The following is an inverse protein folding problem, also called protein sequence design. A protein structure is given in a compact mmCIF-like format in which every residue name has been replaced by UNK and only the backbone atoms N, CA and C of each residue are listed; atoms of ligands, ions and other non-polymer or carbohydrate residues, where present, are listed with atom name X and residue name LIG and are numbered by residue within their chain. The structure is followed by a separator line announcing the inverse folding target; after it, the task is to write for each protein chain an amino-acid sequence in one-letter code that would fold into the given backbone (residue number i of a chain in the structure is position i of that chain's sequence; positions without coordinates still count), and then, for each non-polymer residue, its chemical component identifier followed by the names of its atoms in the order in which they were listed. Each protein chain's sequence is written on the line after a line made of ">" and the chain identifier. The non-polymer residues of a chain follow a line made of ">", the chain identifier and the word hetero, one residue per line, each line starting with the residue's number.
data_IF_000429167453
#
_entry.id   IF_000429167453
#
_cell.length_a   1.000
_cell.length_b   1.000
_cell.length_c   1.000
_cell.angle_alpha   90.00
_cell.angle_beta   90.00
_cell.angle_gamma   90.00
#
_symmetry.space_group_name_H-M   'P 1'
#
loop_
_entity.id
_entity.type
_entity.pdbx_description
1 polymer ?
#
# COMPACT_ATOMS: atom_id res chain seq x y z
N UNK A 1 7.11 8.62 7.41
CA UNK A 1 8.27 7.52 8.10
C UNK A 1 9.73 7.43 6.75
N UNK A 2 10.69 7.64 7.70
CA UNK A 2 11.79 7.03 6.52
C UNK A 2 12.64 6.08 7.55
N UNK A 3 13.49 5.31 6.85
CA UNK A 3 14.31 3.91 7.33
C UNK A 3 15.70 4.27 6.84
N UNK A 4 16.83 4.65 7.55
CA UNK A 4 18.33 4.65 6.92
C UNK A 4 18.06 3.19 6.69
N UNK A 5 19.08 3.60 5.01
CA UNK A 5 19.47 1.93 4.66
C UNK A 5 20.47 1.45 5.28
N UNK A 6 21.27 2.43 5.75
CA UNK A 6 22.75 1.78 5.95
C UNK A 6 22.79 1.36 7.77
N UNK A 7 21.86 1.51 8.38
CA UNK A 7 21.77 1.50 9.88
C UNK A 7 20.67 0.56 9.96
N UNK A 8 19.52 0.57 9.64
CA UNK A 8 17.92 0.11 9.25
C UNK A 8 16.99 1.01 10.31
N UNK A 9 17.72 2.49 11.19
CA UNK A 9 17.53 3.15 11.98
C UNK A 9 15.88 3.58 11.44
N UNK A 10 14.73 3.77 12.01
CA UNK A 10 13.48 4.27 11.64
C UNK A 10 13.17 5.84 12.27
N UNK A 11 12.70 6.00 11.57
CA UNK A 11 12.54 7.74 12.01
C UNK A 11 11.06 7.69 11.56
N UNK A 12 9.89 8.58 12.00
CA UNK A 12 8.72 9.05 11.79
C UNK A 12 8.88 11.04 11.97
N UNK A 13 8.05 11.08 11.45
CA UNK A 13 7.69 12.69 11.30
C UNK A 13 6.86 13.32 11.29
N UNK A 14 6.42 14.10 12.37
CA UNK A 14 5.19 14.73 12.65
C UNK A 14 4.94 15.62 11.26
N UNK A 15 3.67 15.97 10.25
CA UNK A 15 3.38 17.10 9.46
C UNK A 15 2.35 17.99 9.52
N UNK A 16 2.46 19.09 9.93
CA UNK A 16 1.72 19.95 10.32
C UNK A 16 1.84 21.31 9.74
N UNK A 17 0.39 21.25 8.79
CA UNK A 17 0.93 22.99 7.95
C UNK A 17 1.72 23.37 7.25
N UNK A 18 2.12 22.15 6.51
CA UNK A 18 3.36 21.60 5.31
C UNK A 18 4.50 22.45 6.40
N UNK A 19 4.90 21.93 7.47
CA UNK A 19 5.75 21.90 8.63
C UNK A 19 6.02 20.67 9.19
N UNK A 20 7.54 20.02 9.42
CA UNK A 20 8.06 19.10 10.04
C UNK A 20 7.81 19.35 11.30
N UNK A 21 7.29 18.99 12.17
CA UNK A 21 6.81 20.14 13.47
C UNK A 21 7.53 18.73 14.55
N UNK A 22 7.44 17.70 14.53
CA UNK A 22 8.05 16.57 14.90
C UNK A 22 9.06 15.47 14.23
N UNK A 23 10.16 15.00 14.60
CA UNK A 23 10.83 13.81 14.22
C UNK A 23 11.69 12.66 15.32
N UNK A 24 10.77 11.66 15.22
CA UNK A 24 11.07 10.78 16.45
C UNK A 24 11.64 9.27 16.21
N UNK A 25 12.60 9.08 16.97
CA UNK A 25 13.66 7.78 16.32
C UNK A 25 12.79 6.66 17.17
N UNK A 26 12.10 6.10 16.18
CA UNK A 26 11.68 4.63 16.52
C UNK A 26 12.18 3.49 17.38
N UNK A 27 13.25 3.36 16.47
CA UNK A 27 14.21 2.04 16.90
C UNK A 27 14.76 1.92 15.80
N UNK A 28 15.58 0.88 15.70
CA UNK A 28 16.38 0.15 14.68
C UNK A 28 15.68 -1.11 14.63
N UNK A 29 15.46 -1.39 12.38
CA UNK A 29 15.28 -3.24 12.45
C UNK A 29 16.51 -3.61 11.40
N UNK A 30 16.30 -5.11 11.42
CA UNK A 30 17.75 -5.19 10.21
C UNK A 30 17.27 -4.93 9.14
N UNK A 31 18.44 -4.84 8.45
CA UNK A 31 18.75 -4.36 6.94
C UNK A 31 18.27 -4.99 6.13
N UNK A 32 17.65 -6.33 6.18
CA UNK A 32 17.07 -7.10 5.79
C UNK A 32 15.73 -7.47 5.53
N UNK A 33 14.96 -6.08 6.56
CA UNK A 33 13.34 -6.02 6.88
C UNK A 33 13.69 -4.81 5.93
N UNK A 34 12.39 -4.86 5.28
CA UNK A 34 11.80 -3.62 4.10
C UNK A 34 10.10 -3.64 4.68
N UNK A 35 10.03 -2.49 5.11
CA UNK A 35 8.51 -1.96 5.41
C UNK A 35 7.53 -2.86 4.52
N UNK A 36 6.54 -3.77 4.34
CA UNK A 36 5.32 -3.58 3.58
C UNK A 36 4.99 -2.96 3.86
N UNK A 37 3.99 -2.59 5.00
CA UNK A 37 2.92 -1.69 4.78
C UNK A 37 2.21 -1.42 6.32
N UNK A 38 1.24 -0.75 5.81
CA UNK A 38 0.94 -0.03 7.81
C UNK A 38 -0.41 -0.84 8.25
N UNK A 39 -1.39 -1.08 9.44
CA UNK A 39 -2.84 -1.52 9.43
C UNK A 39 -3.03 -1.22 11.09
N UNK A 40 -4.21 -2.04 11.19
CA UNK A 40 -4.49 -1.95 12.33
C UNK A 40 -3.72 -4.07 13.01
N UNK A 41 -2.99 -4.59 12.76
CA UNK A 41 -2.74 -5.83 13.05
C UNK A 41 -2.77 -6.10 14.46
N UNK A 42 -2.56 -6.17 15.15
CA UNK A 42 -2.72 -5.85 16.65
C UNK A 42 -4.34 -6.31 17.19
N UNK A 43 -4.50 -5.83 16.30
CA UNK A 43 -6.10 -5.89 16.79
C UNK A 43 -6.87 -4.16 17.64
N UNK A 44 -5.68 -3.34 18.37
CA UNK A 44 -6.04 -2.06 19.29
C UNK A 44 -6.07 -1.16 18.80
N UNK A 45 -6.60 -0.85 17.48
CA UNK A 45 -7.21 0.13 16.75
C UNK A 45 -5.83 1.68 16.69
N UNK A 46 -4.33 0.92 16.95
CA UNK A 46 -3.04 1.73 16.35
C UNK A 46 -2.88 1.25 14.78
N UNK A 47 -1.86 2.55 13.98
CA UNK A 47 -1.27 1.60 12.65
C UNK A 47 -0.46 1.17 13.23
N UNK A 48 -0.51 -0.16 13.07
CA UNK A 48 0.92 -0.72 13.40
C UNK A 48 2.05 -1.40 12.07
N UNK A 49 2.80 -1.58 12.36
CA UNK A 49 3.54 -2.10 10.51
C UNK A 49 4.07 -3.49 10.44
N UNK A 50 4.25 -3.84 9.12
CA UNK A 50 4.32 -5.23 9.28
C UNK A 50 5.93 -4.59 8.19
N UNK A 51 6.64 -5.22 8.74
CA UNK A 51 8.19 -5.50 7.95
C UNK A 51 7.78 -6.92 7.03
N UNK A 52 9.25 -6.94 6.22
CA UNK A 52 9.24 -8.66 5.39
C UNK A 52 10.50 -8.41 5.16
N UNK A 53 11.00 -9.73 5.67
CA UNK A 53 12.58 -9.53 5.07
C UNK A 53 12.86 -10.28 3.96
N UNK A 54 13.51 -9.59 3.16
CA UNK A 54 14.23 -10.04 1.69
C UNK A 54 14.76 -11.14 1.18
N UNK A 55 15.16 -11.77 2.00
CA UNK A 55 16.39 -12.84 1.63
C UNK A 55 15.36 -14.14 2.42
N UNK A 56 14.37 -14.07 3.12
CA UNK A 56 13.63 -15.46 3.63
C UNK A 56 11.84 -15.30 3.33
N UNK A 57 11.57 -14.07 2.89
CA UNK A 57 10.12 -13.87 3.24
C UNK A 57 9.55 -13.88 4.47
N UNK A 58 10.55 -13.98 5.56
CA UNK A 58 9.64 -13.77 6.66
C UNK A 58 8.43 -12.44 6.62
N UNK A 59 8.00 -12.53 8.11
CA UNK A 59 7.04 -11.69 8.28
C UNK A 59 7.00 -10.85 10.02
N UNK A 60 7.11 -10.12 10.03
CA UNK A 60 7.52 -9.39 11.47
C UNK A 60 6.41 -7.89 11.50
N UNK A 61 5.20 -8.28 12.02
CA UNK A 61 4.79 -7.28 12.97
C UNK A 61 5.24 -6.46 13.91
N UNK A 62 5.65 -5.03 13.84
CA UNK A 62 5.85 -3.99 14.76
C UNK A 62 4.36 -3.46 15.38
N UNK A 63 4.20 -3.17 16.43
CA UNK A 63 3.22 -2.33 17.27
C UNK A 63 4.08 -1.17 17.44
N UNK A 64 2.89 0.35 17.41
CA UNK A 64 3.38 1.34 16.89
C UNK A 64 2.48 2.12 18.04
N UNK A 65 3.09 2.68 18.80
CA UNK A 65 2.06 3.44 19.94
C UNK A 65 2.89 4.91 20.15
N UNK A 66 2.35 6.08 20.21
CA UNK A 66 2.63 7.37 20.23
C UNK A 66 4.57 7.39 19.73
N UNK A 67 4.29 7.30 18.24
CA UNK A 67 5.49 7.36 17.43
C UNK A 67 6.31 6.07 17.82
N UNK A 68 6.73 5.67 18.64
CA UNK A 68 7.16 4.45 19.66
C UNK A 68 7.05 3.02 18.94
N UNK A 69 8.06 2.09 18.49
CA UNK A 69 8.14 0.56 18.85
C UNK A 69 8.01 0.19 20.27
N UNK A 70 6.90 -0.67 20.59
CA UNK A 70 6.35 -1.12 21.53
C UNK A 70 5.89 -2.85 21.78
N UNK A 71 6.31 -3.36 20.64
CA UNK A 71 6.27 -4.97 20.52
C UNK A 71 6.37 -5.39 19.10
N UNK A 72 6.84 -6.17 19.12
CA UNK A 72 7.33 -7.37 17.83
C UNK A 72 6.97 -8.54 17.84
N UNK A 73 6.66 -8.79 17.05
CA UNK A 73 6.28 -10.33 16.60
C UNK A 73 6.27 -10.70 15.38
N UNK A 74 6.85 -11.94 15.04
CA UNK A 74 7.18 -12.82 13.78
C UNK A 74 5.89 -14.24 13.30
N UNK A 75 5.52 -13.59 12.49
CA UNK A 75 4.13 -14.30 11.77
C UNK A 75 4.36 -15.90 11.04
N UNK A 76 5.62 -15.49 10.56
CA UNK A 76 5.82 -16.69 9.64
C UNK A 76 6.78 -16.55 8.38
N UNK A 77 6.94 -17.19 7.53
CA UNK A 77 7.85 -17.21 5.96
C UNK A 77 6.59 -17.76 4.89
N UNK A 78 6.59 -16.64 4.09
CA UNK A 78 5.74 -17.16 3.32
C UNK A 78 6.26 -17.24 1.38
N UNK A 79 7.56 -17.30 1.83
CA UNK A 79 8.12 -17.35 0.85
C UNK A 79 8.87 -16.40 -0.29
N UNK A 80 9.84 -15.72 -1.16
CA UNK A 80 10.09 -14.89 -2.09
C UNK A 80 9.46 -14.72 -3.41
N UNK A 81 8.88 -15.61 -3.65
CA UNK A 81 7.77 -15.51 -4.85
C UNK A 81 6.34 -15.16 -4.76
N UNK A 82 6.05 -15.09 -3.28
CA UNK A 82 4.88 -13.96 -3.21
C UNK A 82 5.42 -12.89 -2.51
N UNK A 83 4.79 -11.70 -3.59
CA UNK A 83 4.85 -10.36 -3.28
C UNK A 83 3.72 -9.76 -2.66
N UNK A 84 4.17 -9.02 -1.57
CA UNK A 84 2.59 -8.09 -0.76
C UNK A 84 2.36 -6.85 -2.09
N UNK A 85 0.49 -7.52 -2.20
CA UNK A 85 0.36 -6.35 -3.20
C UNK A 85 -0.44 -5.87 -2.90
N UNK A 86 -0.93 -5.46 -1.26
CA UNK A 86 -1.39 -4.25 -0.42
C UNK A 86 -1.68 -4.80 0.55
N UNK A 87 -2.64 -3.86 1.59
CA UNK A 87 -3.42 -4.23 2.93
C UNK A 87 -4.87 -3.58 2.80
N UNK A 88 -5.41 -4.21 3.54
CA UNK A 88 -7.33 -3.79 3.09
C UNK A 88 -8.19 -4.97 3.76
N UNK A 89 -9.17 -4.53 4.11
CA UNK A 89 -10.14 -5.03 4.84
C UNK A 89 -11.25 -6.44 3.47
N UNK A 90 -10.22 -7.39 3.44
CA UNK A 90 -10.27 -8.33 2.11
C UNK A 90 -11.56 -9.96 3.14
N UNK A 91 -11.39 -9.67 4.30
CA UNK A 91 -12.40 -10.96 4.74
C UNK A 91 -13.68 -10.49 5.44
N UNK A 92 -14.20 -9.31 5.33
CA UNK A 92 -15.07 -8.52 5.75
C UNK A 92 -14.81 -8.77 7.48
N UNK A 93 -13.85 -8.55 7.89
CA UNK A 93 -13.63 -8.64 9.95
C UNK A 93 -13.64 -6.97 10.29
N UNK A 94 -14.35 -6.05 10.61
CA UNK A 94 -14.60 -4.91 11.31
C UNK A 94 -13.31 -4.77 12.00
N UNK A 95 -12.46 -3.97 11.77
CA UNK A 95 -11.55 -3.64 12.73
C UNK A 95 -10.40 -4.51 12.46
N UNK A 96 -9.96 -5.28 11.97
CA UNK A 96 -8.87 -5.95 11.56
C UNK A 96 -8.55 -5.44 9.73
N UNK A 97 -7.14 -5.97 9.34
CA UNK A 97 -6.50 -5.38 8.39
C UNK A 97 -5.54 -6.97 7.69
N UNK A 98 -6.41 -6.96 6.73
CA UNK A 98 -5.76 -8.50 6.27
C UNK A 98 -4.45 -8.11 5.00
N UNK A 99 -3.84 -8.93 4.88
CA UNK A 99 -2.92 -8.72 3.58
C UNK A 99 -3.30 -9.52 2.72
N UNK A 100 -2.67 -8.63 1.39
CA UNK A 100 -3.15 -9.62 -0.14
C UNK A 100 -1.86 -9.82 -0.62
N UNK A 101 -1.07 -10.88 -0.71
CA UNK A 101 -0.37 -11.35 -1.44
C UNK A 101 -0.36 -11.84 -3.12
N UNK A 102 0.78 -11.62 -4.28
CA UNK A 102 0.46 -12.07 -5.57
C UNK A 102 1.84 -13.53 -5.75
N UNK A 103 1.68 -14.57 -5.96
CA UNK A 103 2.87 -15.20 -6.63
C UNK A 103 3.18 -14.95 -8.24
N UNK A 104 4.49 -14.18 -7.85
CA UNK A 104 5.21 -13.88 -9.12
C UNK A 104 5.52 -15.17 -10.47
N UNK A 105 5.44 -16.31 -9.86
CA UNK A 105 5.75 -17.28 -10.83
C UNK A 105 4.11 -17.59 -11.53
N UNK A 106 3.17 -17.33 -10.70
CA UNK A 106 1.85 -17.94 -11.09
C UNK A 106 0.96 -17.18 -11.31
N UNK A 107 1.09 -15.78 -10.77
CA UNK A 107 -0.27 -14.97 -9.95
C UNK A 107 -1.17 -15.32 -9.79
N UNK A 108 -0.92 -16.38 -8.78
CA UNK A 108 -1.90 -16.88 -7.76
C UNK A 108 -1.55 -15.81 -6.70
N UNK A 109 -2.87 -15.48 -6.07
CA UNK A 109 -3.70 -14.44 -4.87
C UNK A 109 -3.75 -15.50 -3.71
N UNK A 110 -3.53 -14.47 -2.86
CA UNK A 110 -3.60 -15.34 -1.42
C UNK A 110 -3.97 -14.34 -0.38
N UNK A 111 -5.33 -14.35 0.60
CA UNK A 111 -5.74 -13.23 1.42
C UNK A 111 -4.89 -13.69 2.78
N UNK A 112 -4.19 -12.96 3.84
CA UNK A 112 -4.02 -13.50 5.08
C UNK A 112 -4.87 -12.70 5.99
N UNK A 113 -5.74 -12.92 6.79
CA UNK A 113 -6.20 -12.15 7.73
C UNK A 113 -5.37 -12.38 9.10
N UNK A 114 -4.90 -10.84 9.48
CA UNK A 114 -4.19 -10.76 10.47
C UNK A 114 -4.82 -10.45 11.65
N UNK A 115 -4.89 -10.77 12.67
CA UNK A 115 -5.40 -10.48 13.68
C UNK A 115 -4.60 -10.57 15.69
N UNK A 116 -4.32 -9.81 16.60
CA UNK A 116 -3.47 -10.30 17.56
C UNK A 116 -1.92 -10.54 16.99
N UNK A 117 -1.58 -9.60 16.50
CA UNK A 117 -0.16 -10.08 15.87
C UNK A 117 0.40 -11.22 14.97
N UNK A 118 -0.88 -12.28 14.84
CA UNK A 118 -0.78 -12.85 13.94
C UNK A 118 -1.67 -13.67 12.90
N UNK A 119 -0.99 -14.46 11.94
CA UNK A 119 -2.06 -14.80 10.63
C UNK A 119 -3.01 -15.83 11.31
N UNK A 120 -4.32 -15.28 10.88
CA UNK A 120 -5.41 -15.86 12.07
C UNK A 120 -6.09 -17.04 10.79
N UNK A 121 -5.64 -16.59 8.96
CA UNK A 121 -6.35 -17.27 8.03
C UNK A 121 -5.74 -17.47 6.96
N UNK A 122 -5.62 -18.08 6.39
CA UNK A 122 -4.83 -17.92 4.68
C UNK A 122 -6.00 -18.63 3.95
N UNK A 123 -6.32 -17.57 2.57
CA UNK A 123 -7.43 -18.08 1.65
C UNK A 123 -6.73 -18.05 0.50
N UNK A 124 -6.51 -19.09 -0.60
CA UNK A 124 -6.35 -18.68 -1.86
C UNK A 124 -7.58 -18.21 -3.00
N UNK A 125 -7.53 -16.95 -3.63
CA UNK A 125 -8.65 -16.69 -4.28
C UNK A 125 -8.26 -16.73 -5.60
N UNK A 126 -7.23 -17.93 -5.95
CA UNK A 126 -7.47 -18.07 -7.84
C UNK A 126 -6.00 -17.24 -7.78
N UNK A 127 -5.98 -17.81 -9.90
CA UNK A 127 -4.98 -17.21 -10.34
C UNK A 127 -5.01 -16.26 -11.49
N UNK A 128 -5.02 -15.26 -11.51
CA UNK A 128 -4.65 -14.14 -12.60
C UNK A 128 -3.39 -14.14 -13.65
N UNK A 129 -3.69 -14.00 -14.72
CA UNK A 129 -2.26 -14.00 -15.47
C UNK A 129 -1.18 -13.03 -15.41
N UNK A 130 0.07 -13.57 -15.81
CA UNK A 130 1.16 -12.47 -15.36
C UNK A 130 1.23 -11.10 -15.89
N UNK A 131 0.30 -10.97 -17.17
CA UNK A 131 0.34 -10.19 -17.64
C UNK A 131 -0.50 -8.61 -16.90
N UNK A 132 -1.06 -9.42 -15.90
CA UNK A 132 -1.83 -8.27 -14.68
C UNK A 132 -0.92 -8.04 -13.48
N UNK A 133 -0.72 -6.93 -13.67
CA UNK A 133 0.15 -6.49 -12.26
C UNK A 133 -0.34 -5.11 -11.08
N UNK A 134 0.12 -5.71 -10.22
CA UNK A 134 -0.81 -4.58 -9.06
C UNK A 134 -0.84 -3.50 -9.49
N UNK A 135 -2.26 -2.86 -9.07
CA UNK A 135 -2.46 -1.24 -9.31
C UNK A 135 -2.85 -0.72 -7.79
N UNK A 136 -3.78 -1.17 -7.53
CA UNK A 136 -3.91 -0.72 -6.39
C UNK A 136 -5.02 -1.53 -5.39
N UNK A 137 -4.96 -1.11 -4.09
CA UNK A 137 -6.36 -1.68 -3.03
C UNK A 137 -7.15 -0.54 -2.80
N UNK A 138 -8.52 -0.89 -2.94
CA UNK A 138 -9.38 0.53 -2.91
C UNK A 138 -11.03 -0.29 -2.21
N UNK A 139 -11.49 0.78 -1.76
CA UNK A 139 -13.12 0.57 -1.70
C UNK A 139 -14.07 0.81 -2.95
N UNK A 140 -13.75 -0.06 -4.20
CA UNK A 140 -14.42 0.04 -5.25
C UNK A 140 -15.88 0.09 -5.49
N UNK A 141 -16.29 -1.53 -5.03
CA UNK A 141 -17.38 -1.95 -5.62
C UNK A 141 -18.12 -1.67 -4.35
N UNK A 142 -18.01 -1.91 -3.10
CA UNK A 142 -18.87 -1.20 -1.59
C UNK A 142 -18.17 -0.60 -0.97
N UNK A 143 -18.34 0.14 0.07
CA UNK A 143 -17.94 0.44 1.38
C UNK A 143 -17.64 -0.57 1.87
N UNK A 144 -16.46 0.00 3.32
CA UNK A 144 -16.26 -1.43 3.96
C UNK A 144 -15.52 -2.32 3.62
N UNK A 145 -15.65 -2.98 2.56
CA UNK A 145 -14.66 -3.59 2.01
C UNK A 145 -13.74 -2.95 1.15
N UNK A 146 -12.38 -3.81 0.45
CA UNK A 146 -11.18 -3.95 0.07
C UNK A 146 -11.06 -4.22 -1.48
N UNK A 147 -11.01 -4.01 -2.45
CA UNK A 147 -11.01 -4.54 -4.12
C UNK A 147 -9.66 -4.35 -4.45
N UNK A 148 -9.52 -5.48 -4.96
CA UNK A 148 -7.73 -5.38 -5.99
C UNK A 148 -7.95 -5.26 -7.09
N UNK A 149 -7.33 -3.85 -7.72
CA UNK A 149 -7.04 -3.41 -8.87
C UNK A 149 -5.55 -3.77 -9.41
N UNK A 150 -5.71 -4.49 -10.93
CA UNK A 150 -4.76 -4.99 -11.39
C UNK A 150 -4.93 -4.23 -12.92
N UNK A 151 -3.69 -3.90 -13.55
CA UNK A 151 -3.19 -3.26 -14.88
C UNK A 151 -2.64 -4.23 -15.82
N UNK A 152 -3.30 -4.66 -17.15
CA UNK A 152 -2.21 -5.26 -17.90
C UNK A 152 -1.25 -4.44 -18.92
N UNK A 153 -0.03 -5.27 -18.58
CA UNK A 153 1.13 -4.52 -19.04
C UNK A 153 1.25 -4.34 -20.44
N UNK A 154 0.56 -5.16 -21.03
CA UNK A 154 0.95 -5.37 -22.43
C UNK A 154 -0.43 -4.02 -23.64
N UNK A 155 -1.45 -3.89 -22.86
CA UNK A 155 -2.35 -3.11 -23.44
C UNK A 155 -3.18 -2.19 -22.47
N UNK A 156 -2.63 -1.94 -20.95
CA UNK A 156 -2.46 -0.38 -20.03
C UNK A 156 -4.07 -1.02 -20.09
N UNK A 157 -5.37 -1.99 -20.00
CA UNK A 157 -6.27 -2.14 -19.12
C UNK A 157 -6.60 -2.44 -17.76
N UNK A 158 -7.35 -2.38 -17.00
CA UNK A 158 -7.47 -2.40 -16.06
C UNK A 158 -8.33 -2.88 -15.04
N UNK A 159 -8.67 -3.72 -14.43
CA UNK A 159 -9.44 -4.79 -14.45
C UNK A 159 -9.63 -4.60 -12.32
N UNK A 160 -10.70 -4.68 -11.90
CA UNK A 160 -11.32 -4.53 -10.68
C UNK A 160 -11.42 -6.10 -10.29
N UNK A 161 -11.37 -6.18 -9.03
CA UNK A 161 -11.56 -7.66 -8.39
C UNK A 161 -12.56 -7.54 -7.40
N UNK A 162 -13.83 -7.71 -7.56
CA UNK A 162 -14.37 -7.58 -6.15
C UNK A 162 -13.80 -8.88 -5.00
N UNK A 163 -13.69 -7.87 -3.85
CA UNK A 163 -13.20 -9.33 -2.78
C UNK A 163 -13.68 -8.84 -1.24
N UNK A 164 -14.36 -9.90 -0.99
CA UNK A 164 -15.67 -9.96 0.24
C UNK A 164 -15.32 -11.23 0.48
N UNK A 165 -15.09 -11.78 2.29
CA UNK A 165 -15.21 -12.90 2.64
C UNK A 165 -13.96 -14.05 2.39
N UNK A 166 -13.16 -13.37 1.86
CA UNK A 166 -11.90 -14.07 1.60
C UNK A 166 -12.51 -14.88 0.48
N UNK A 167 -12.80 -14.41 -1.15
CA UNK A 167 -13.34 -15.14 -2.02
C UNK A 167 -13.49 -13.34 -2.88
N UNK A 168 -13.57 -13.87 -4.04
CA UNK A 168 -13.24 -13.15 -5.15
C UNK A 168 -15.13 -13.09 -5.57
N UNK A 169 -15.73 -12.48 -5.54
CA UNK A 169 -17.28 -12.19 -6.08
C UNK A 169 -17.67 -11.44 -6.65
N UNK A 170 -16.93 -11.09 -7.65
CA UNK A 170 -17.09 -10.06 -9.26
C UNK A 170 -15.81 -9.66 -9.54
N UNK A 171 -15.52 -9.49 -11.04
CA UNK A 171 -14.74 -8.75 -11.55
C UNK A 171 -15.17 -7.87 -12.44
N UNK A 172 -14.72 -6.45 -12.90
CA UNK A 172 -15.56 -5.63 -14.18
C UNK A 172 -13.97 -5.08 -14.26
N UNK A 173 -14.10 -4.59 -16.06
CA UNK A 173 -13.15 -3.47 -16.69
C UNK A 173 -13.47 -2.50 -16.00
N UNK A 174 -12.03 -1.68 -16.12
CA UNK A 174 -12.33 -0.34 -15.72
C UNK A 174 -11.69 0.51 -16.68
N UNK A 175 -11.73 -0.06 -17.86
CA UNK A 175 -10.93 0.52 -19.24
C UNK A 175 -9.57 0.44 -19.54
N UNK A 176 -9.38 0.52 -20.94
CA UNK A 176 -7.82 0.65 -21.30
C UNK A 176 -7.62 2.27 -21.34
N UNK A 177 -5.95 3.01 -21.03
CA UNK A 177 -5.58 3.85 -21.03
C UNK A 177 -4.21 3.90 -21.97
N UNK A 178 -4.04 3.00 -22.01
CA UNK A 178 -2.94 2.52 -22.92
C UNK A 178 -1.63 2.18 -21.95
N UNK A 179 -0.41 1.58 -22.95
CA UNK A 179 0.81 1.38 -21.89
C UNK A 179 1.78 2.76 -21.50
N UNK A 180 1.51 4.08 -22.24
CA UNK A 180 2.51 4.79 -22.19
C UNK A 180 2.05 6.03 -21.10
N UNK A 181 0.91 5.75 -20.16
CA UNK A 181 0.87 5.94 -18.81
C UNK A 181 1.57 4.87 -18.02
N UNK A 182 1.70 5.75 -16.74
CA UNK A 182 2.32 5.34 -15.43
C UNK A 182 1.18 5.33 -14.17
N UNK A 183 1.34 4.33 -13.12
CA UNK A 183 0.05 4.76 -12.71
C UNK A 183 0.68 5.79 -11.36
N UNK A 184 0.17 6.56 -10.98
CA UNK A 184 0.73 7.38 -9.49
C UNK A 184 0.33 6.99 -8.44
N UNK A 185 -0.98 6.18 -8.29
CA UNK A 185 -2.03 5.35 -7.18
C UNK A 185 -3.36 5.41 -7.74
N UNK A 186 -4.27 5.21 -6.50
CA UNK A 186 -5.32 4.90 -6.45
C UNK A 186 -5.89 6.25 -5.35
N UNK A 187 -6.66 7.22 -5.44
CA UNK A 187 -7.36 8.35 -4.43
C UNK A 187 -8.93 7.67 -4.25
N UNK A 188 -9.21 7.67 -3.29
CA UNK A 188 -11.02 8.05 -3.10
C UNK A 188 -11.51 9.43 -3.43
N UNK A 189 -12.35 9.36 -3.81
CA UNK A 189 -13.66 10.48 -4.20
C UNK A 189 -13.06 11.71 -2.96
N UNK A 190 -12.20 12.67 -2.69
CA UNK A 190 -12.42 13.46 -1.57
C UNK A 190 -14.01 13.57 -1.05
N UNK A 191 -14.73 13.62 0.00
CA UNK A 191 -16.25 13.40 0.73
C UNK A 191 -16.56 14.43 0.03
N UNK A 192 -17.42 14.86 -1.32
CA UNK A 192 -18.46 15.89 -1.83
C UNK A 192 -18.82 16.67 0.08
N UNK A 193 -19.07 17.79 -0.20
CA UNK A 193 -18.72 18.29 1.04
C UNK A 193 -20.27 18.67 1.32
N UNK A 194 -20.74 17.40 1.82
CA UNK A 194 -22.41 17.06 2.31
C UNK A 194 -22.55 17.37 3.81
N UNK A 195 -23.07 18.41 4.00
CA UNK A 195 -23.14 19.08 5.58
C UNK A 195 -23.33 18.02 6.53
N UNK A 196 -22.68 17.22 7.38
CA UNK A 196 -22.84 16.73 8.42
C UNK A 196 -21.26 16.35 9.55
N UNK A 197 -21.13 16.37 10.40
CA UNK A 197 -19.77 16.13 11.13
C UNK A 197 -18.59 15.98 11.37
N UNK A 198 -17.88 16.75 11.68
CA UNK A 198 -16.49 16.46 11.74
C UNK A 198 -16.76 15.30 13.00
N UNK A 199 -15.63 14.62 12.48
CA UNK A 199 -16.11 13.28 13.87
C UNK A 199 -14.88 12.08 12.44
N UNK A 200 -13.60 12.36 12.19
CA UNK A 200 -12.43 11.21 11.92
C UNK A 200 -12.97 9.86 10.90
N UNK A 201 -12.05 10.60 9.77
CA UNK A 201 -11.68 10.09 8.56
C UNK A 201 -11.38 10.54 7.93
N UNK A 202 -10.30 11.68 7.97
CA UNK A 202 -9.18 12.38 6.79
C UNK A 202 -7.77 11.74 6.88
N UNK A 203 -7.53 11.31 7.76
CA UNK A 203 -5.75 10.35 7.96
C UNK A 203 -5.40 8.94 6.85
N UNK A 204 -6.65 8.31 7.09
CA UNK A 204 -6.46 6.81 6.35
C UNK A 204 -6.30 7.04 4.80
N UNK A 205 -6.62 7.82 4.09
CA UNK A 205 -7.35 7.73 2.97
C UNK A 205 -5.99 8.34 2.01
N UNK A 206 -5.04 9.56 2.40
CA UNK A 206 -3.69 9.40 1.95
C UNK A 206 -2.70 8.58 2.43
N UNK A 207 -2.78 8.19 2.88
CA UNK A 207 -2.01 6.40 3.61
C UNK A 207 -1.97 5.90 2.43
N UNK A 208 -2.83 4.83 2.31
CA UNK A 208 -2.96 4.06 0.64
C UNK A 208 -2.18 4.82 -0.61
N UNK A 209 -2.62 6.42 -0.74
CA UNK A 209 -2.08 7.06 -2.01
C UNK A 209 -0.51 7.23 -1.73
N UNK A 210 -0.01 6.67 -0.84
CA UNK A 210 1.44 6.87 -0.56
C UNK A 210 2.29 5.96 -0.46
N UNK A 211 1.69 4.40 -0.29
CA UNK A 211 2.49 3.36 0.17
C UNK A 211 3.00 2.87 -1.53
N UNK A 212 2.90 3.60 -2.32
CA UNK A 212 3.41 3.50 -3.51
C UNK A 212 4.81 4.06 -3.98
N UNK A 213 5.32 4.75 -3.28
CA UNK A 213 6.72 5.42 -3.08
C UNK A 213 7.70 5.07 -1.84
N UNK A 214 7.89 4.27 -1.82
CA UNK A 214 8.81 3.59 -0.49
C UNK A 214 9.14 2.12 -0.58
N UNK A 215 10.74 1.71 -1.60
CA UNK A 215 11.00 0.16 -1.31
C UNK A 215 11.00 -0.79 -1.87
N UNK A 216 11.76 -0.25 -3.19
CA UNK A 216 11.89 -1.18 -4.21
C UNK A 216 11.82 -2.55 -4.11
N UNK A 217 10.83 -3.30 -4.28
CA UNK A 217 10.68 -4.31 -4.28
C UNK A 217 10.08 -4.60 -5.91
N UNK A 218 10.44 -4.78 -7.31
CA UNK A 218 10.64 -5.13 -8.37
C UNK A 218 9.38 -5.12 -9.24
N UNK A 219 8.76 -4.18 -9.61
CA UNK A 219 8.22 -3.75 -11.10
C UNK A 219 8.43 -2.33 -11.98
N UNK A 220 9.77 -2.04 -11.61
CA UNK A 220 10.16 -0.64 -12.17
C UNK A 220 11.52 -0.77 -12.44
N UNK A 221 12.35 -1.35 -13.34
CA UNK A 221 13.52 -1.07 -13.39
C UNK A 221 13.32 -1.20 -15.04
N UNK A 222 13.23 0.09 -15.39
CA UNK A 222 13.63 0.77 -16.30
C UNK A 222 13.71 2.40 -16.37
N UNK A 223 14.66 2.99 -15.10
CA UNK A 223 14.59 4.44 -15.46
C UNK A 223 16.10 4.53 -16.13
N UNK A 224 15.61 4.92 -17.23
CA UNK A 224 17.13 5.98 -18.21
C UNK A 224 17.27 7.00 -17.46
N UNK A 225 18.35 6.82 -16.84
CA UNK A 225 19.61 7.90 -16.23
C UNK A 225 19.74 8.61 -17.72
N UNK A 226 19.26 9.51 -18.22
CA UNK A 226 19.62 10.45 -18.54
C UNK A 226 20.43 11.66 -17.89
N UNK A 227 21.48 11.79 -17.87
CA UNK A 227 22.08 13.03 -16.56
C UNK A 227 20.87 14.01 -17.20
N UNK A 228 20.30 14.93 -16.17
CA UNK A 228 19.97 16.21 -16.24
C UNK A 228 20.98 16.83 -16.41
N UNK A 229 21.54 17.86 -17.12
CA UNK A 229 22.18 19.21 -17.39
C UNK A 229 21.14 20.36 -17.43
N UNK A 230 21.31 21.37 -15.93
CA UNK A 230 20.83 22.26 -15.49
C UNK A 230 20.36 23.34 -17.09
N UNK A 231 19.41 23.32 -17.05
CA UNK A 231 18.47 24.52 -18.08
C UNK A 231 17.41 25.02 -17.47
N UNK A 232 17.41 26.26 -17.24
CA UNK A 232 16.40 27.07 -16.79
C UNK A 232 15.91 27.59 -17.61
N UNK A 233 14.50 26.82 -17.85
CA UNK A 233 13.07 27.42 -17.94
C UNK A 233 11.96 28.02 -17.42
N UNK A 234 12.16 28.70 -17.52
CA UNK A 234 10.63 29.51 -15.93
C UNK A 234 9.57 29.25 -17.28
N UNK A 235 8.46 28.80 -16.92
CA UNK A 235 7.10 28.26 -17.19
C UNK A 235 6.58 29.84 -16.93
N UNK A 236 5.88 30.59 -17.67
CA UNK A 236 4.72 32.03 -17.04
C UNK A 236 3.57 30.83 -16.58
N UNK A 237 2.85 31.67 -15.94
CA UNK A 237 1.69 31.17 -14.94
C UNK A 237 0.72 31.53 -15.93
N UNK A 238 0.09 30.99 -16.87
CA UNK A 238 -1.21 31.88 -17.26
C UNK A 238 -2.33 31.93 -16.60
N UNK A 239 -2.28 33.38 -16.13
CA UNK A 239 -3.86 34.05 -15.85
C UNK A 239 -4.49 35.13 -17.00
N UNK A 240 -6.17 34.01 -17.28
CA UNK A 240 -6.68 34.68 -18.45
C UNK A 240 -7.84 35.84 -17.15
N UNK A 241 -7.86 37.06 -17.81
CA UNK A 241 -8.82 37.76 -17.24
C UNK A 241 -10.21 37.63 -17.99
N UNK A 242 -10.98 37.34 -17.53
CA UNK A 242 -12.88 37.81 -17.69
C UNK A 242 -13.28 39.05 -18.46
N UNK A 243 -14.23 39.46 -19.57
CA UNK A 243 -14.84 40.15 -19.84
C UNK A 243 -14.14 41.64 -20.15
#
# INVERSE_FOLDING_TARGET
>A
MLRNVNTGGVEVYDIHNNLITGANFMGTVGLNWQVAGFGNFSSRGTSDMILRNVNTGGLEVYDINNNQITGAAFMGTVGLDWKTSGFGNFSGKPGETDMLLRNVNTGGLEVYDIANNQITNAAFLGTVGLDWQFAGVAPIHAAGTSDLVLRNVNTGAFEVYDIANNQITGAASLGQVGVDWQLGGLAADPPSASTASIGDSGAAQLVQAMAGFGGGSGAAESLNTAPLSAGTSQQTLLTLPRA
#
